data_IF_448849060445
#
_entry.id   IF_448849060445
#
_cell.length_a   1.000
_cell.length_b   1.000
_cell.length_c   1.000
_cell.angle_alpha   90.00
_cell.angle_beta   90.00
_cell.angle_gamma   90.00
#
_symmetry.space_group_name_H-M   'P 1'
#
loop_
_entity.id
_entity.type
_entity.pdbx_description
1 polymer ?
#
# COMPACT_ATOMS: atom_id res chain seq x y z
N UNK A 1 6.73 16.91 -28.55
CA UNK A 1 5.59 16.50 -28.43
C UNK A 1 6.37 16.24 -26.42
N UNK A 2 7.37 16.05 -26.16
CA UNK A 2 7.72 16.20 -24.66
C UNK A 2 7.17 17.68 -23.85
N UNK A 3 7.75 18.44 -24.77
CA UNK A 3 7.87 20.18 -24.84
C UNK A 3 6.60 20.47 -24.60
N UNK A 4 5.77 19.84 -25.46
CA UNK A 4 4.39 20.30 -25.12
C UNK A 4 3.37 20.13 -24.23
N UNK A 5 4.07 18.29 -23.45
CA UNK A 5 3.06 17.99 -21.85
C UNK A 5 3.81 18.75 -21.01
N UNK A 6 5.11 18.96 -20.96
CA UNK A 6 5.23 19.78 -19.97
C UNK A 6 5.48 21.27 -19.95
N UNK A 7 5.62 22.00 -21.06
CA UNK A 7 4.71 23.50 -20.97
C UNK A 7 3.13 23.24 -20.96
N UNK A 8 2.40 22.69 -20.64
CA UNK A 8 1.18 22.68 -20.68
C UNK A 8 0.94 22.30 -18.80
N UNK A 9 0.52 23.34 -18.56
CA UNK A 9 0.53 23.50 -16.55
C UNK A 9 -0.83 22.74 -16.28
N UNK A 10 -1.74 22.56 -17.10
CA UNK A 10 -3.14 21.52 -16.85
C UNK A 10 -2.26 19.90 -16.92
N UNK A 11 -2.17 19.27 -17.99
CA UNK A 11 -1.47 18.25 -18.00
C UNK A 11 0.02 17.88 -17.48
N UNK A 12 0.41 18.59 -16.82
CA UNK A 12 2.00 18.76 -15.79
C UNK A 12 1.20 18.55 -14.92
N UNK A 13 0.63 19.39 -14.22
CA UNK A 13 -0.27 18.89 -13.15
C UNK A 13 -1.26 17.73 -12.46
N UNK A 14 -1.57 17.49 -13.66
CA UNK A 14 -2.32 15.87 -13.96
C UNK A 14 -1.26 14.87 -14.02
N UNK A 15 -0.39 14.88 -14.36
CA UNK A 15 0.89 14.12 -14.35
C UNK A 15 1.70 14.06 -13.01
N UNK A 16 1.88 14.88 -12.20
CA UNK A 16 2.31 14.65 -11.22
C UNK A 16 1.32 14.28 -9.87
N UNK A 17 -0.49 14.82 -9.81
CA UNK A 17 -1.18 14.36 -9.84
C UNK A 17 -1.52 12.66 -9.48
N UNK A 18 -1.56 12.09 -10.64
CA UNK A 18 -1.36 11.05 -11.07
C UNK A 18 -0.66 9.94 -10.59
N UNK A 19 0.73 10.48 -10.25
CA UNK A 19 2.26 9.78 -10.25
C UNK A 19 2.11 9.64 -8.81
N UNK A 20 1.40 10.84 -7.64
CA UNK A 20 1.51 10.68 -6.75
C UNK A 20 0.30 9.64 -6.32
N UNK A 21 -0.74 10.12 -6.44
CA UNK A 21 -1.81 8.97 -6.23
C UNK A 21 -1.25 7.53 -6.57
N UNK A 22 -0.91 7.29 -7.91
CA UNK A 22 -0.38 6.03 -8.27
C UNK A 22 0.53 5.35 -7.18
N UNK A 23 1.30 6.39 -6.36
CA UNK A 23 2.85 5.69 -5.73
C UNK A 23 1.90 5.67 -4.27
N UNK A 24 0.74 6.76 -3.63
CA UNK A 24 0.58 6.60 -2.24
C UNK A 24 -0.43 5.05 -2.48
N UNK A 25 -1.51 4.89 -3.31
CA UNK A 25 -1.98 3.59 -3.50
C UNK A 25 -1.73 2.16 -3.63
N UNK A 26 -0.10 2.45 -4.23
CA UNK A 26 0.80 1.39 -4.07
C UNK A 26 1.90 0.94 -3.17
N UNK A 27 1.49 2.07 -2.39
CA UNK A 27 2.61 1.80 -1.08
C UNK A 27 1.49 1.70 0.09
N UNK A 28 -0.01 1.92 0.00
CA UNK A 28 -0.98 1.68 1.04
C UNK A 28 -1.48 -0.22 0.70
N UNK A 29 -0.94 -0.70 0.11
CA UNK A 29 -1.07 -1.90 -0.47
C UNK A 29 -0.06 -2.78 0.50
N UNK A 30 1.42 -2.28 0.06
CA UNK A 30 2.26 -2.86 0.09
C UNK A 30 2.89 -2.83 2.10
N UNK A 31 2.37 -1.36 2.48
CA UNK A 31 2.55 -1.46 4.03
C UNK A 31 1.12 -2.30 4.91
N UNK A 32 0.02 -2.38 4.03
CA UNK A 32 -1.18 -2.62 5.03
C UNK A 32 -1.69 -4.09 5.33
N UNK A 33 -0.68 -5.00 5.03
CA UNK A 33 -0.13 -6.73 6.12
C UNK A 33 0.28 -5.73 7.77
N UNK A 34 1.05 -4.84 7.58
CA UNK A 34 1.00 -4.12 8.99
C UNK A 34 -0.04 -4.00 9.98
N UNK A 35 -0.45 -4.29 11.23
CA UNK A 35 -1.43 -3.74 11.65
C UNK A 35 -0.73 -2.79 13.38
N UNK A 36 -1.17 -2.32 13.25
CA UNK A 36 -1.17 -1.30 14.54
C UNK A 36 -2.56 -1.11 16.00
N UNK A 37 -2.22 -0.88 16.91
CA UNK A 37 -3.06 -0.79 17.72
C UNK A 37 -3.78 0.90 18.04
N UNK A 38 -4.98 1.79 17.69
CA UNK A 38 -5.34 2.97 17.54
C UNK A 38 -4.90 3.48 19.18
N UNK A 39 -5.48 2.55 19.83
CA UNK A 39 -5.88 3.01 21.38
C UNK A 39 -4.38 3.57 21.80
N UNK A 40 -3.42 2.43 21.55
CA UNK A 40 -1.75 2.60 22.37
C UNK A 40 -1.08 3.65 21.06
N UNK A 41 -1.84 4.10 20.32
CA UNK A 41 -0.92 5.33 18.97
C UNK A 41 -1.81 6.46 19.65
N UNK A 42 -3.20 6.46 20.16
CA UNK A 42 -3.33 8.00 20.85
C UNK A 42 -3.20 7.95 22.84
N UNK A 43 -2.67 6.91 22.98
CA UNK A 43 -2.34 6.62 24.32
C UNK A 43 -3.90 6.68 25.53
N UNK A 44 -4.72 6.31 25.11
CA UNK A 44 -5.95 6.25 25.14
C UNK A 44 -6.06 4.13 25.88
N UNK A 45 -7.00 3.95 26.79
CA UNK A 45 -7.14 2.65 27.08
C UNK A 45 -7.62 2.03 26.12
N UNK A 46 -7.51 0.34 26.12
CA UNK A 46 -8.04 -0.13 24.83
C UNK A 46 -9.65 -0.14 25.18
N UNK A 47 -10.75 -0.13 24.04
CA UNK A 47 -11.48 -0.73 23.77
C UNK A 47 -12.17 -1.90 24.01
N UNK A 48 -13.09 -2.52 25.02
CA UNK A 48 -13.51 -3.48 25.65
C UNK A 48 -14.26 -4.18 25.57
N UNK A 49 -15.02 -4.22 24.14
CA UNK A 49 -16.11 -4.43 23.63
C UNK A 49 -16.77 -6.03 23.09
N UNK A 50 -18.10 -6.39 23.40
CA UNK A 50 -18.45 -7.71 22.87
C UNK A 50 -19.29 -7.37 21.66
N UNK A 51 -19.15 -7.78 20.68
CA UNK A 51 -19.93 -7.67 19.31
C UNK A 51 -20.32 -9.23 19.01
N UNK A 52 -21.05 -9.51 18.37
CA UNK A 52 -21.75 -11.08 17.66
C UNK A 52 -21.48 -12.11 18.76
N UNK A 53 -20.99 -11.93 19.39
CA UNK A 53 -20.51 -13.06 20.79
C UNK A 53 -18.41 -12.96 20.54
N UNK A 54 -17.95 -12.10 19.99
CA UNK A 54 -16.62 -11.87 20.39
C UNK A 54 -16.63 -11.12 21.55
N UNK A 55 -15.91 -11.88 22.24
CA UNK A 55 -15.27 -10.60 23.90
C UNK A 55 -13.86 -10.06 23.41
N UNK A 56 -13.54 -8.57 23.60
CA UNK A 56 -13.12 -7.83 24.31
C UNK A 56 -12.16 -7.53 22.39
N UNK A 57 -13.04 -7.25 21.82
CA UNK A 57 -12.74 -6.17 20.48
C UNK A 57 -12.44 -4.52 20.85
N UNK A 58 -11.06 -4.41 19.97
CA UNK A 58 -10.06 -2.90 20.02
C UNK A 58 -9.77 -2.43 18.78
N UNK A 59 -9.78 -1.49 18.57
CA UNK A 59 -9.39 -0.62 17.24
C UNK A 59 -8.18 -0.94 16.78
N UNK A 60 -7.93 -2.31 16.39
CA UNK A 60 -6.99 -2.64 15.51
C UNK A 60 -7.36 -2.50 14.15
N UNK A 61 -6.54 -1.70 13.44
CA UNK A 61 -6.04 -0.92 12.31
C UNK A 61 -4.95 -1.69 11.38
N UNK A 62 -5.10 -1.68 10.25
CA UNK A 62 -4.23 -1.38 9.04
C UNK A 62 -3.41 -0.30 9.03
N UNK A 63 -1.81 -0.69 8.84
CA UNK A 63 -1.40 1.04 8.54
C UNK A 63 -1.18 1.19 7.44
N UNK A 64 -1.93 0.47 6.27
CA UNK A 64 -2.46 1.14 4.93
C UNK A 64 -3.29 2.13 5.30
N UNK A 65 -3.73 2.33 6.10
CA UNK A 65 -4.76 3.08 6.52
C UNK A 65 -4.06 4.71 6.23
N UNK A 66 -2.63 5.04 6.38
CA UNK A 66 -1.77 6.54 6.42
C UNK A 66 -1.75 7.25 5.10
N UNK A 67 -1.54 6.16 3.91
CA UNK A 67 -1.85 7.00 2.79
C UNK A 67 -3.08 7.66 1.86
N UNK A 68 -4.04 7.09 2.86
CA UNK A 68 -5.60 7.45 2.26
C UNK A 68 -5.88 8.67 2.16
N UNK A 69 -5.69 9.33 3.07
CA UNK A 69 -6.52 10.87 3.05
C UNK A 69 -5.30 11.76 2.01
N UNK A 70 -4.55 11.03 1.35
CA UNK A 70 -3.52 12.26 0.32
C UNK A 70 -4.42 11.32 -1.08
N UNK A 71 -4.46 10.12 -0.93
CA UNK A 71 -5.29 9.65 -2.00
C UNK A 71 -6.82 10.08 -2.30
N UNK A 72 -6.91 10.49 -1.10
CA UNK A 72 -8.74 11.32 -1.18
C UNK A 72 -8.41 12.84 -1.70
N UNK A 73 -7.45 13.67 -1.41
CA UNK A 73 -7.83 14.87 -1.61
C UNK A 73 -6.79 14.45 -2.76
N UNK A 74 -6.23 13.68 -3.46
CA UNK A 74 -5.89 13.74 -4.81
C UNK A 74 -6.78 13.58 -5.61
N UNK A 75 -7.78 12.31 -5.40
CA UNK A 75 -8.86 12.12 -6.38
C UNK A 75 -10.03 13.23 -6.60
N UNK A 76 -9.93 13.99 -5.44
CA UNK A 76 -10.96 14.84 -5.15
C UNK A 76 -10.76 16.33 -6.31
N UNK A 77 -9.13 16.84 -6.03
CA UNK A 77 -8.54 17.76 -6.72
C UNK A 77 -8.77 17.24 -8.42
N UNK A 78 -8.15 15.81 -8.69
CA UNK A 78 -8.34 15.69 -10.09
C UNK A 78 -9.77 15.43 -10.72
N UNK A 79 -10.46 15.32 -9.85
CA UNK A 79 -12.15 15.45 -10.10
C UNK A 79 -12.80 16.53 -10.61
N UNK A 80 -12.39 17.74 -9.64
CA UNK A 80 -12.95 19.07 -9.93
C UNK A 80 -12.11 19.59 -11.32
N UNK A 81 -10.80 19.28 -11.43
CA UNK A 81 -9.98 19.91 -12.54
C UNK A 81 -10.37 19.25 -14.17
N UNK A 82 -10.00 18.24 -14.00
CA UNK A 82 -10.19 17.06 -14.57
C UNK A 82 -11.57 16.20 -15.25
N UNK A 83 -12.48 16.31 -14.12
CA UNK A 83 -13.92 15.85 -14.35
C UNK A 83 -13.42 14.20 -14.24
N UNK A 84 -14.74 13.36 -14.33
CA UNK A 84 -14.89 11.97 -13.46
C UNK A 84 -14.10 10.82 -15.01
N UNK A 85 -14.01 11.87 -15.90
CA UNK A 85 -12.72 11.03 -16.87
C UNK A 85 -11.69 10.86 -16.50
N UNK A 86 -11.58 11.91 -16.04
CA UNK A 86 -9.75 11.76 -15.56
C UNK A 86 -9.22 10.98 -14.38
N UNK A 87 -10.08 10.93 -13.35
CA UNK A 87 -10.37 10.25 -12.34
C UNK A 87 -10.52 8.72 -12.68
N UNK A 88 -11.47 8.45 -13.68
CA UNK A 88 -11.61 6.84 -14.05
C UNK A 88 -10.20 6.72 -14.62
N UNK A 89 -9.44 7.44 -15.51
CA UNK A 89 -8.21 6.70 -16.23
C UNK A 89 -7.16 6.40 -15.22
N UNK A 90 -7.00 7.36 -14.03
CA UNK A 90 -6.33 7.17 -12.69
C UNK A 90 -6.52 5.95 -12.43
N UNK A 91 -7.74 6.24 -12.09
CA UNK A 91 -8.18 5.17 -10.97
C UNK A 91 -7.76 3.56 -11.63
N UNK A 92 -8.01 3.25 -13.05
CA UNK A 92 -8.05 2.00 -13.97
C UNK A 92 -6.57 1.68 -13.79
N UNK A 93 -5.67 2.96 -14.09
CA UNK A 93 -4.44 2.92 -14.86
C UNK A 93 -3.65 2.19 -13.26
N UNK A 94 -3.25 2.68 -11.74
CA UNK A 94 -3.36 2.63 -10.64
C UNK A 94 -3.71 0.97 -10.43
N UNK A 95 -4.66 0.69 -10.57
CA UNK A 95 -5.06 -0.83 -10.36
C UNK A 95 -4.54 -1.57 -11.27
N UNK A 96 -4.59 -1.47 -12.51
CA UNK A 96 -3.32 -2.22 -13.33
C UNK A 96 -1.98 -2.27 -13.01
N UNK A 97 -1.56 -1.16 -12.39
CA UNK A 97 -0.02 -1.02 -11.74
C UNK A 97 0.29 -1.73 -10.41
N UNK A 98 -0.84 -1.78 -9.92
CA UNK A 98 -0.97 -2.67 -8.38
C UNK A 98 -1.30 -4.32 -9.15
N UNK A 99 -1.95 -4.25 -9.86
CA UNK A 99 -1.95 -5.64 -10.26
C UNK A 99 -0.81 -5.98 -10.69
N UNK A 100 0.12 -5.50 -11.79
CA UNK A 100 1.68 -5.82 -12.23
C UNK A 100 2.39 -6.05 -11.19
N UNK A 101 2.45 -4.91 -9.92
CA UNK A 101 3.41 -4.70 -9.02
C UNK A 101 3.42 -6.56 -8.16
N UNK A 102 2.18 -6.78 -7.48
CA UNK A 102 1.50 -7.70 -7.22
C UNK A 102 2.22 -9.44 -8.01
N UNK A 103 2.33 -9.63 -9.32
CA UNK A 103 2.72 -10.17 -10.36
C UNK A 103 4.08 -10.29 -10.04
N UNK A 104 4.84 -8.93 -9.92
CA UNK A 104 6.16 -8.70 -9.93
C UNK A 104 6.67 -9.54 -8.29
N UNK A 105 5.84 -9.09 -7.26
CA UNK A 105 6.08 -9.69 -5.90
C UNK A 105 5.99 -10.79 -5.77
N UNK A 106 4.63 -11.99 -6.30
CA UNK A 106 4.86 -13.20 -6.36
C UNK A 106 5.86 -13.94 -7.10
N UNK A 107 6.48 -13.58 -8.31
CA UNK A 107 7.53 -13.83 -8.83
C UNK A 107 8.87 -13.65 -7.72
N UNK A 108 9.15 -12.94 -7.41
CA UNK A 108 10.46 -12.11 -6.52
C UNK A 108 10.27 -13.47 -5.46
N UNK A 109 9.03 -13.55 -4.39
CA UNK A 109 8.74 -14.64 -3.38
C UNK A 109 9.53 -15.90 -4.11
N UNK A 110 9.16 -16.60 -5.28
CA UNK A 110 9.59 -17.59 -5.57
C UNK A 110 11.09 -17.92 -6.17
N UNK A 111 11.59 -16.79 -6.65
CA UNK A 111 12.68 -16.70 -6.70
C UNK A 111 13.88 -17.50 -6.13
N UNK A 112 14.65 -18.20 -6.15
CA UNK A 112 15.16 -18.92 -5.34
C UNK A 112 16.36 -18.18 -4.64
N UNK A 113 16.30 -18.15 -3.00
CA UNK A 113 16.85 -17.38 -2.09
C UNK A 113 18.89 -17.55 -2.32
N UNK A 114 19.55 -16.86 -2.25
CA UNK A 114 20.87 -17.09 -1.94
C UNK A 114 21.41 -17.80 -1.17
N UNK A 115 21.78 -18.82 -0.79
CA UNK A 115 22.37 -19.67 0.28
C UNK A 115 23.42 -19.13 1.70
N UNK A 116 23.99 -18.42 1.20
CA UNK A 116 25.20 -17.42 1.72
C UNK A 116 24.73 -16.27 2.67
N UNK A 117 24.83 -14.99 2.26
CA UNK A 117 24.60 -14.20 3.46
C UNK A 117 23.43 -13.98 3.09
N UNK A 118 22.58 -13.48 2.35
CA UNK A 118 21.25 -13.33 2.22
C UNK A 118 20.60 -14.29 3.53
N UNK A 119 20.38 -15.09 3.41
CA UNK A 119 19.50 -16.18 4.52
C UNK A 119 19.70 -15.20 5.68
N UNK A 120 20.73 -15.48 6.22
CA UNK A 120 21.25 -14.73 7.81
C UNK A 120 21.52 -13.41 8.07
N UNK A 121 21.65 -12.50 6.92
CA UNK A 121 21.80 -11.10 6.95
C UNK A 121 21.18 -10.37 7.89
N UNK A 122 19.66 -10.69 8.57
CA UNK A 122 19.64 -10.23 9.77
C UNK A 122 18.82 -11.02 10.70
N UNK A 123 20.05 -12.08 10.99
CA UNK A 123 19.84 -12.99 12.21
C UNK A 123 20.13 -12.30 13.17
N UNK A 124 20.95 -11.22 13.43
CA UNK A 124 21.35 -10.25 14.45
C UNK A 124 20.23 -9.20 14.80
N UNK A 125 19.57 -8.95 13.95
CA UNK A 125 18.11 -8.73 14.36
C UNK A 125 16.88 -8.88 14.75
N UNK A 126 17.52 -10.43 14.98
CA UNK A 126 15.98 -11.43 15.34
C UNK A 126 15.25 -12.07 14.11
N UNK A 127 16.03 -11.86 12.46
CA UNK A 127 15.15 -12.67 12.01
C UNK A 127 16.70 -13.84 10.89
N UNK A 128 16.08 -14.97 12.05
CA UNK A 128 16.88 -16.15 11.34
C UNK A 128 17.11 -16.59 9.96
N UNK A 129 15.71 -16.40 9.09
CA UNK A 129 15.60 -17.18 7.71
C UNK A 129 15.04 -15.74 7.28
N UNK A 130 15.70 -14.51 6.30
CA UNK A 130 15.43 -13.65 5.74
C UNK A 130 14.13 -14.24 4.55
N UNK A 131 14.27 -15.07 4.04
CA UNK A 131 13.47 -15.63 2.70
C UNK A 131 11.98 -15.79 3.55
N UNK A 132 12.19 -16.67 4.75
CA UNK A 132 11.00 -16.89 4.92
C UNK A 132 10.43 -15.91 5.48
N UNK A 133 11.00 -14.52 6.48
CA UNK A 133 10.09 -13.20 6.77
C UNK A 133 10.35 -12.39 5.39
N UNK A 134 10.52 -12.33 4.39
CA UNK A 134 10.33 -12.05 2.45
C UNK A 134 8.89 -12.49 2.35
N UNK A 135 8.88 -13.53 2.28
CA UNK A 135 8.32 -14.43 1.90
C UNK A 135 6.35 -14.03 3.07
N UNK A 136 6.90 -14.04 4.61
CA UNK A 136 5.95 -13.49 4.57
C UNK A 136 5.11 -12.06 4.71
N UNK A 137 5.72 -11.39 4.91
CA UNK A 137 5.60 -9.63 4.69
C UNK A 137 5.22 -9.62 3.15
N UNK A 138 5.60 -9.78 2.38
CA UNK A 138 4.55 -9.65 1.06
C UNK A 138 4.11 -10.43 0.47
N UNK A 139 3.90 -11.49 0.61
CA UNK A 139 2.98 -12.98 1.10
C UNK A 139 1.71 -12.39 1.23
N UNK A 140 1.68 -11.92 2.80
CA UNK A 140 0.42 -11.89 3.22
C UNK A 140 -0.36 -10.50 2.60
N UNK A 141 0.23 -10.02 1.70
CA UNK A 141 -0.81 -8.38 1.02
C UNK A 141 -0.86 -9.23 -0.05
N UNK A 142 -0.52 -9.93 -0.72
CA UNK A 142 -0.89 -10.92 -2.27
C UNK A 142 -2.38 -11.48 -1.70
N UNK A 143 -2.71 -11.85 -0.68
CA UNK A 143 -3.96 -12.67 0.27
C UNK A 143 -5.36 -11.59 0.35
N UNK A 144 -4.49 -10.24 0.46
CA UNK A 144 -5.72 -8.95 1.09
C UNK A 144 -6.65 -8.98 -0.53
N UNK A 145 -6.33 -9.19 -1.83
CA UNK A 145 -6.86 -8.75 -2.81
C UNK A 145 -7.66 -10.31 -3.50
N UNK A 146 -7.61 -11.05 -3.03
CA UNK A 146 -7.96 -12.60 -3.29
C UNK A 146 -9.03 -13.10 -2.31
N UNK A 147 -9.10 -12.61 -1.54
CA UNK A 147 -9.96 -12.53 -0.16
C UNK A 147 -11.04 -11.58 0.06
#
# INVERSE_FOLDING_TARGET
>A
MIHSILSDKATRLYLVLGGFFAANALLAEMIGVKLFQLEDLLGVAKADFSLLGQPHLSFVLSVGVLPWPIVFIMTDVVNDYYGVRGVRFLTLLTTGLIAFGFVVLYLAIHMPPDQGWWLTSSAAEGVPDMQAAFSAVFGQGMNIIVG
#
